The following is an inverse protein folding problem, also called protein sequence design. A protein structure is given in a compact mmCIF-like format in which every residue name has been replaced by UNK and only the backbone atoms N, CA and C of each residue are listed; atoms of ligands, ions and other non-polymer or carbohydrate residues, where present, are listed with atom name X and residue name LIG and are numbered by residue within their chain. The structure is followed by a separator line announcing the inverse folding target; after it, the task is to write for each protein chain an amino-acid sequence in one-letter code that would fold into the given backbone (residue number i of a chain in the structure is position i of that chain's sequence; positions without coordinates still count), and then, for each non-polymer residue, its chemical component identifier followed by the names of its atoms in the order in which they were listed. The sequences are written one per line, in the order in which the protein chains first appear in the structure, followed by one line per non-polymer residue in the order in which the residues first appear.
data_IF_925102999048
#
_entry.id   IF_925102999048
#
_cell.length_a   1.000
_cell.length_b   1.000
_cell.length_c   1.000
_cell.angle_alpha   90.00
_cell.angle_beta   90.00
_cell.angle_gamma   90.00
#
_symmetry.space_group_name_H-M   'P 1'
#
loop_
_entity.id
_entity.type
_entity.pdbx_description
1 polymer ?
#
# COMPACT_ATOMS: atom_id res chain seq x y z
N UNK A 1 25.17 -10.44 -29.50
CA UNK A 1 24.61 -9.22 -29.02
C UNK A 1 24.81 -9.30 -27.83
N UNK A 2 25.57 -7.68 -27.12
CA UNK A 2 26.05 -7.20 -26.03
C UNK A 2 24.77 -7.23 -25.16
N UNK A 3 24.62 -7.27 -23.48
CA UNK A 3 23.73 -7.17 -22.61
C UNK A 3 23.07 -5.89 -22.39
N UNK A 4 23.88 -5.23 -22.80
CA UNK A 4 23.81 -4.03 -22.85
C UNK A 4 22.97 -3.25 -23.87
N UNK A 5 22.98 -3.98 -25.41
CA UNK A 5 21.71 -3.60 -26.11
C UNK A 5 20.28 -4.33 -26.10
N UNK A 6 20.27 -5.73 -25.66
CA UNK A 6 19.14 -6.21 -25.11
C UNK A 6 18.14 -5.44 -24.01
N UNK A 7 18.79 -4.76 -23.10
CA UNK A 7 18.30 -3.75 -22.22
C UNK A 7 17.51 -3.08 -22.67
N UNK A 8 18.51 -1.96 -23.76
CA UNK A 8 17.72 -0.87 -24.61
C UNK A 8 16.59 -1.24 -25.41
N UNK A 9 16.79 -2.28 -25.90
CA UNK A 9 15.93 -2.65 -26.55
C UNK A 9 14.71 -3.02 -25.50
N UNK A 10 14.25 -3.55 -24.70
CA UNK A 10 13.05 -3.59 -23.99
C UNK A 10 12.66 -1.77 -23.30
N UNK A 11 13.67 -1.24 -22.79
CA UNK A 11 13.17 -0.34 -22.35
C UNK A 11 12.61 1.00 -23.60
N UNK A 12 12.86 0.80 -24.48
CA UNK A 12 12.18 1.17 -25.22
C UNK A 12 10.72 0.81 -26.13
N UNK A 13 10.39 -0.52 -25.94
CA UNK A 13 9.63 -1.24 -25.44
C UNK A 13 8.70 -0.73 -24.72
N UNK A 14 9.35 -0.71 -24.06
CA UNK A 14 8.15 -0.65 -22.75
C UNK A 14 7.62 1.01 -22.57
N UNK A 15 8.69 1.88 -23.59
CA UNK A 15 7.84 2.80 -23.88
C UNK A 15 6.99 3.22 -24.64
N UNK A 16 7.23 2.27 -25.95
CA UNK A 16 5.98 2.22 -26.67
C UNK A 16 4.23 1.36 -26.27
N UNK A 17 5.13 0.75 -25.43
CA UNK A 17 4.27 0.18 -24.90
C UNK A 17 3.00 1.47 -23.79
N UNK A 18 3.84 2.06 -23.06
CA UNK A 18 3.04 3.25 -22.50
C UNK A 18 2.48 4.42 -23.39
N UNK A 19 3.06 4.52 -24.40
CA UNK A 19 2.24 5.25 -25.63
C UNK A 19 1.14 4.99 -25.72
N UNK A 20 1.32 3.54 -26.54
CA UNK A 20 -0.10 2.54 -27.33
C UNK A 20 -1.51 2.69 -26.31
N UNK A 21 -1.08 2.40 -24.85
CA UNK A 21 -1.97 2.41 -23.91
C UNK A 21 -2.43 3.64 -23.28
N UNK A 22 -1.92 5.11 -23.70
CA UNK A 22 -2.05 6.03 -23.03
C UNK A 22 -3.26 6.30 -23.36
N UNK A 23 -4.13 5.82 -24.46
CA UNK A 23 -5.25 6.31 -25.37
C UNK A 23 -5.29 7.61 -25.89
N UNK A 24 -4.13 8.79 -25.87
CA UNK A 24 -3.67 9.30 -27.10
C UNK A 24 -2.71 9.32 -28.16
N UNK A 25 -2.72 8.17 -28.44
CA UNK A 25 -1.72 7.51 -29.30
C UNK A 25 -2.04 8.38 -30.54
N UNK A 26 -1.16 9.42 -31.20
CA UNK A 26 -1.86 9.71 -32.75
C UNK A 26 -1.65 8.57 -33.80
N UNK A 27 -1.97 8.54 -35.03
CA UNK A 27 -1.89 8.00 -36.31
C UNK A 27 -0.46 7.55 -36.65
N UNK A 28 0.43 9.05 -36.62
CA UNK A 28 2.06 9.23 -36.81
C UNK A 28 2.50 8.26 -35.86
N UNK A 29 2.08 8.59 -34.70
CA UNK A 29 3.09 7.72 -33.31
C UNK A 29 2.94 6.18 -33.96
N UNK A 30 1.63 5.66 -34.01
CA UNK A 30 1.04 4.21 -34.68
C UNK A 30 1.81 3.86 -35.55
N UNK A 31 2.12 4.49 -36.56
CA UNK A 31 2.87 4.03 -37.82
C UNK A 31 4.26 4.09 -37.37
N UNK A 32 4.56 5.24 -36.61
CA UNK A 32 5.93 4.78 -36.48
C UNK A 32 6.41 3.49 -34.99
N UNK A 33 5.50 3.16 -34.40
CA UNK A 33 5.55 2.02 -33.63
C UNK A 33 5.61 0.70 -34.65
N UNK A 34 4.75 0.47 -35.46
CA UNK A 34 5.17 -0.19 -36.57
C UNK A 34 6.09 -0.52 -36.97
N UNK A 35 6.82 0.82 -37.49
CA UNK A 35 8.23 0.74 -38.17
C UNK A 35 8.82 0.64 -37.65
N UNK A 36 9.34 0.77 -36.22
CA UNK A 36 9.95 0.34 -34.93
C UNK A 36 9.86 -1.35 -34.97
N UNK A 37 8.76 -1.75 -35.10
CA UNK A 37 8.70 -3.10 -34.28
C UNK A 37 9.08 -3.96 -35.88
N UNK A 38 9.14 -3.42 -37.30
CA UNK A 38 9.17 -4.11 -38.32
C UNK A 38 11.23 -3.65 -39.10
N UNK A 39 11.29 -3.26 -38.14
CA UNK A 39 13.31 -2.51 -38.27
C UNK A 39 13.99 -3.53 -37.94
N UNK A 40 13.64 -5.15 -36.89
CA UNK A 40 14.49 -5.97 -36.82
C UNK A 40 13.45 -6.75 -35.38
N UNK A 41 13.92 -8.38 -36.15
CA UNK A 41 13.13 -9.17 -35.63
C UNK A 41 13.39 -9.23 -33.77
N UNK A 42 14.44 -8.52 -33.31
CA UNK A 42 14.97 -8.75 -31.80
C UNK A 42 14.09 -6.88 -31.51
N UNK A 43 13.15 -6.55 -32.29
CA UNK A 43 12.29 -5.27 -31.92
C UNK A 43 11.12 -6.24 -31.20
N UNK A 44 10.33 -6.79 -32.13
CA UNK A 44 9.21 -7.64 -32.17
C UNK A 44 9.34 -8.59 -30.89
N UNK A 45 10.18 -9.57 -31.11
CA UNK A 45 10.60 -9.85 -29.80
C UNK A 45 10.50 -9.81 -28.33
N UNK A 46 11.29 -7.90 -28.54
CA UNK A 46 10.95 -7.26 -26.93
C UNK A 46 9.77 -6.57 -26.94
N UNK A 47 8.99 -6.57 -28.02
CA UNK A 47 7.69 -6.21 -27.87
C UNK A 47 6.63 -7.29 -27.92
N UNK A 48 6.88 -7.93 -28.15
CA UNK A 48 6.26 -9.27 -27.56
C UNK A 48 6.42 -9.78 -26.36
N UNK A 49 7.39 -10.10 -25.95
CA UNK A 49 7.79 -10.31 -24.58
C UNK A 49 7.47 -9.53 -23.64
N UNK A 50 6.80 -8.09 -23.71
CA UNK A 50 6.69 -6.95 -22.58
C UNK A 50 5.08 -6.69 -22.70
N UNK A 51 4.40 -7.07 -24.37
CA UNK A 51 2.76 -7.15 -24.23
C UNK A 51 2.73 -8.25 -23.70
N UNK A 52 3.15 -9.39 -23.67
CA UNK A 52 2.56 -10.52 -23.16
C UNK A 52 2.78 -11.23 -21.82
N UNK A 53 3.81 -10.50 -21.33
CA UNK A 53 4.06 -10.32 -19.86
C UNK A 53 3.14 -9.75 -19.25
N UNK A 54 2.51 -8.59 -19.62
CA UNK A 54 1.35 -7.63 -19.11
C UNK A 54 -0.09 -8.17 -19.21
N UNK A 55 -0.15 -8.88 -20.21
CA UNK A 55 -1.65 -10.40 -20.40
C UNK A 55 -1.84 -11.47 -19.56
N UNK A 56 -0.98 -12.01 -19.25
CA UNK A 56 -0.36 -12.68 -18.04
C UNK A 56 -0.63 -12.61 -16.74
N UNK A 57 -0.52 -10.47 -16.56
CA UNK A 57 -0.71 -10.51 -15.28
C UNK A 57 -2.27 -9.90 -14.84
N UNK A 58 -2.81 -9.41 -16.09
CA UNK A 58 -4.44 -9.13 -16.26
C UNK A 58 -5.39 -10.70 -16.23
N UNK A 59 -4.86 -11.02 -16.63
CA UNK A 59 -5.88 -12.39 -17.18
C UNK A 59 -6.13 -13.09 -15.34
N UNK A 60 -5.98 -13.30 -14.31
CA UNK A 60 -7.01 -13.26 -12.84
C UNK A 60 -7.61 -12.09 -12.34
N UNK A 61 -7.76 -10.99 -13.20
CA UNK A 61 -8.80 -10.05 -12.71
C UNK A 61 -9.91 -10.10 -13.85
N UNK A 62 -10.02 -11.15 -14.88
CA UNK A 62 -11.31 -11.39 -15.35
C UNK A 62 -12.39 -12.10 -14.79
N UNK A 63 -13.73 -11.90 -14.42
CA UNK A 63 -14.48 -12.68 -13.31
C UNK A 63 -14.93 -13.67 -14.51
N UNK A 64 -14.97 -15.03 -14.06
CA UNK A 64 -15.15 -16.24 -14.65
C UNK A 64 -16.57 -15.96 -15.44
N UNK A 65 -16.84 -16.05 -16.36
CA UNK A 65 -17.65 -15.73 -17.75
C UNK A 65 -17.42 -16.42 -19.12
N UNK A 66 -17.08 -17.97 -19.22
CA UNK A 66 -17.05 -18.40 -20.23
C UNK A 66 -17.86 -17.84 -21.58
N UNK A 67 -17.08 -17.24 -22.32
CA UNK A 67 -17.90 -17.74 -23.53
C UNK A 67 -17.04 -16.75 -24.77
N UNK A 68 -15.76 -17.19 -25.44
CA UNK A 68 -15.08 -16.34 -26.27
C UNK A 68 -15.52 -15.74 -27.50
N UNK A 69 -17.48 -16.02 -27.61
CA UNK A 69 -18.49 -15.45 -28.44
C UNK A 69 -18.53 -14.06 -28.32
N UNK A 70 -18.75 -13.65 -26.84
CA UNK A 70 -19.09 -12.11 -26.72
C UNK A 70 -17.99 -11.18 -26.40
N UNK A 71 -16.75 -11.40 -26.84
CA UNK A 71 -15.16 -10.40 -27.25
C UNK A 71 -15.25 -9.96 -28.06
N UNK A 72 -15.55 -11.22 -29.07
CA UNK A 72 -15.52 -10.87 -30.59
C UNK A 72 -17.26 -9.82 -30.86
N UNK A 73 -17.93 -10.08 -30.21
CA UNK A 73 -19.42 -9.25 -30.57
C UNK A 73 -19.43 -8.02 -30.47
N UNK A 74 -18.78 -7.80 -28.73
CA UNK A 74 -18.72 -6.74 -28.19
C UNK A 74 -17.40 -5.31 -28.80
N UNK A 75 -16.53 -6.60 -29.60
CA UNK A 75 -15.35 -5.01 -30.03
C UNK A 75 -16.06 -5.07 -31.95
N UNK A 76 -17.11 -5.85 -32.32
CA UNK A 76 -17.26 -5.17 -33.79
C UNK A 76 -18.27 -4.63 -33.20
N UNK A 77 -19.34 -4.32 -32.26
CA UNK A 77 -20.48 -3.32 -31.55
C UNK A 77 -19.48 -2.03 -31.63
N UNK A 78 -18.38 -1.84 -31.13
CA UNK A 78 -17.56 -0.48 -30.83
C UNK A 78 -16.81 -0.21 -32.29
N UNK A 79 -16.40 -0.85 -33.14
CA UNK A 79 -16.01 -0.35 -34.78
C UNK A 79 -17.17 -0.09 -35.65
N UNK A 80 -18.63 0.02 -35.68
CA UNK A 80 -19.20 0.72 -36.21
C UNK A 80 -19.60 2.10 -35.77
N UNK A 81 -19.26 3.40 -37.47
CA UNK A 81 -19.07 4.30 -37.28
C UNK A 81 -20.37 5.34 -37.06
N UNK A 82 -20.83 5.34 -35.83
CA UNK A 82 -22.03 6.07 -35.59
C UNK A 82 -21.43 7.45 -34.85
N UNK A 83 -21.46 8.44 -35.65
CA UNK A 83 -21.21 9.94 -35.32
C UNK A 83 -21.68 10.30 -34.28
N UNK A 84 -22.73 10.05 -33.73
CA UNK A 84 -23.39 10.16 -32.65
C UNK A 84 -23.15 9.91 -31.60
N UNK A 85 -22.24 8.89 -31.05
CA UNK A 85 -21.56 8.29 -30.11
C UNK A 85 -20.38 8.54 -29.62
N UNK A 86 -19.43 8.99 -30.43
CA UNK A 86 -18.39 10.07 -30.02
C UNK A 86 -18.01 10.68 -28.64
N UNK A 87 -18.99 11.40 -28.17
CA UNK A 87 -19.01 12.45 -27.28
C UNK A 87 -18.84 11.15 -25.50
N UNK A 88 -19.61 10.33 -26.15
CA UNK A 88 -19.97 9.21 -24.65
C UNK A 88 -18.96 8.33 -24.33
N UNK A 89 -17.91 7.76 -25.93
CA UNK A 89 -17.35 6.63 -25.63
C UNK A 89 -16.27 7.10 -25.34
N UNK A 90 -15.38 8.42 -25.74
CA UNK A 90 -14.57 9.03 -25.02
C UNK A 90 -14.36 9.75 -23.69
N UNK A 91 -15.40 9.46 -23.15
CA UNK A 91 -15.65 9.88 -21.49
C UNK A 91 -15.13 8.36 -20.82
N UNK A 92 -16.23 7.51 -21.18
CA UNK A 92 -15.67 6.37 -20.48
C UNK A 92 -14.51 5.20 -20.56
N UNK A 93 -13.72 5.75 -21.79
CA UNK A 93 -12.34 5.56 -22.22
C UNK A 93 -10.83 6.20 -21.02
N UNK A 94 -11.62 7.57 -20.89
CA UNK A 94 -10.99 8.36 -20.46
C UNK A 94 -11.12 8.18 -19.03
N UNK A 95 -12.20 8.18 -18.56
CA UNK A 95 -12.75 7.25 -17.07
C UNK A 95 -12.20 6.33 -16.40
N UNK A 96 -12.23 5.10 -17.57
CA UNK A 96 -11.27 4.24 -17.07
C UNK A 96 -9.99 3.87 -17.17
N UNK A 97 -9.13 4.68 -18.10
CA UNK A 97 -7.76 5.23 -17.90
C UNK A 97 -7.40 5.82 -16.75
N UNK A 98 -8.28 6.72 -16.25
CA UNK A 98 -7.68 7.60 -15.05
C UNK A 98 -8.13 7.25 -13.86
N UNK A 99 -9.01 5.94 -13.72
CA UNK A 99 -9.10 4.88 -13.01
C UNK A 99 -8.46 3.70 -12.60
N UNK A 100 -7.32 3.56 -13.62
CA UNK A 100 -6.49 2.67 -13.50
C UNK A 100 -5.32 3.42 -13.18
N UNK A 101 -5.23 4.53 -14.52
CA UNK A 101 -4.34 5.34 -13.56
C UNK A 101 -3.76 5.95 -12.30
N UNK A 102 -4.98 6.24 -11.98
CA UNK A 102 -5.58 6.99 -10.23
C UNK A 102 -4.95 5.45 -9.35
N UNK A 103 -5.65 4.53 -9.82
CA UNK A 103 -5.59 3.23 -8.65
C UNK A 103 -4.34 2.79 -8.12
N UNK A 104 -3.35 2.79 -9.84
CA UNK A 104 -1.84 2.62 -10.32
C UNK A 104 -0.74 3.55 -8.90
N UNK A 105 -1.04 4.91 -9.22
CA UNK A 105 -0.77 6.07 -8.65
C UNK A 105 -1.14 5.90 -7.53
N UNK A 106 -2.20 5.72 -6.91
CA UNK A 106 -2.76 5.78 -5.62
C UNK A 106 -1.65 4.61 -4.70
N UNK A 107 -1.26 3.62 -5.42
CA UNK A 107 -0.35 2.62 -4.74
C UNK A 107 0.89 2.98 -4.65
N UNK A 108 1.37 3.94 -5.69
CA UNK A 108 2.87 4.38 -5.80
C UNK A 108 3.22 5.71 -5.32
N UNK A 109 1.73 6.55 -4.97
CA UNK A 109 2.03 7.85 -4.37
C UNK A 109 0.79 7.69 -3.66
N UNK A 110 0.87 7.54 -2.60
CA UNK A 110 -0.74 8.12 -1.69
C UNK A 110 -0.92 9.69 -1.59
N UNK A 111 -2.29 9.71 -2.55
CA UNK A 111 -2.68 11.02 -2.60
C UNK A 111 -3.60 11.37 -1.58
N UNK A 112 -3.60 10.83 -0.50
CA UNK A 112 -4.02 11.24 0.72
C UNK A 112 -2.73 12.01 1.32
N UNK A 113 -1.45 11.93 1.19
CA UNK A 113 -0.06 12.36 1.49
C UNK A 113 0.07 13.65 1.07
N UNK A 114 -0.49 14.03 0.08
CA UNK A 114 -0.23 15.00 -0.89
C UNK A 114 -0.97 16.68 -0.09
N UNK A 115 -2.32 15.88 0.41
CA UNK A 115 -3.03 17.11 1.51
C UNK A 115 -3.01 17.21 2.85
N UNK A 116 -2.19 16.29 3.34
CA UNK A 116 -2.02 16.03 4.92
C UNK A 116 -0.37 17.40 5.01
N UNK A 117 -1.04 17.36 6.76
CA UNK A 117 0.21 18.09 7.10
C UNK A 117 1.20 18.26 7.21
N UNK A 118 1.57 16.66 7.53
CA UNK A 118 2.76 15.82 7.76
C UNK A 118 2.56 14.45 6.98
N UNK A 119 3.25 14.14 6.10
CA UNK A 119 3.88 12.58 5.97
C UNK A 119 5.38 11.77 5.70
N UNK A 120 5.39 10.80 5.70
CA UNK A 120 6.27 10.39 5.47
C UNK A 120 6.70 9.23 4.15
N UNK A 121 7.53 9.34 3.64
CA UNK A 121 7.73 8.65 2.23
C UNK A 121 8.26 6.86 2.49
N UNK A 122 8.52 6.05 1.70
CA UNK A 122 8.45 4.58 2.36
C UNK A 122 10.17 4.55 2.86
N UNK A 123 10.14 3.78 3.47
CA UNK A 123 11.30 3.42 4.57
C UNK A 123 11.62 4.50 5.19
N UNK A 124 10.79 5.88 5.48
CA UNK A 124 11.05 6.67 6.20
C UNK A 124 10.46 6.85 7.60
N UNK A 125 10.92 6.96 8.58
CA UNK A 125 10.47 7.03 9.82
C UNK A 125 11.00 8.80 10.59
N UNK A 126 9.98 9.33 10.68
CA UNK A 126 9.64 10.96 11.15
C UNK A 126 9.31 11.28 12.11
N UNK A 127 10.30 11.89 13.07
CA UNK A 127 9.85 12.56 14.52
C UNK A 127 9.67 13.83 13.88
N UNK A 128 7.91 14.54 14.80
CA UNK A 128 7.53 15.85 14.81
C UNK A 128 7.22 16.14 16.54
N UNK A 129 8.33 17.55 16.58
CA UNK A 129 7.43 18.26 17.65
C UNK A 129 6.13 19.29 17.26
N UNK A 130 5.49 19.09 17.92
CA UNK A 130 3.89 19.69 18.28
C UNK A 130 4.30 21.37 18.83
N UNK A 131 3.49 22.10 18.76
CA UNK A 131 3.28 23.19 19.27
C UNK A 131 2.81 23.25 21.13
N UNK A 132 2.53 22.32 21.50
CA UNK A 132 1.74 21.79 22.26
C UNK A 132 2.88 21.07 23.24
N UNK A 133 4.18 20.50 23.01
CA UNK A 133 4.93 20.15 23.11
C UNK A 133 5.19 18.22 23.33
N UNK A 134 3.59 17.81 22.56
CA UNK A 134 4.08 16.68 22.20
C UNK A 134 4.99 16.30 21.10
N UNK A 135 5.39 15.01 21.46
CA UNK A 135 6.23 14.52 19.75
C UNK A 135 5.34 13.73 19.76
N UNK A 136 5.37 13.32 18.40
CA UNK A 136 5.12 12.47 17.19
C UNK A 136 6.19 11.55 16.48
N UNK A 137 6.04 10.52 16.20
CA UNK A 137 6.80 9.61 15.42
C UNK A 137 5.80 9.03 14.39
N UNK A 138 6.07 9.24 13.37
CA UNK A 138 5.85 8.48 12.32
C UNK A 138 6.34 6.96 11.81
N UNK A 139 5.99 6.40 11.24
CA UNK A 139 6.18 5.06 10.56
C UNK A 139 6.16 5.75 9.19
N UNK A 140 6.82 4.89 8.19
CA UNK A 140 7.08 4.40 6.90
C UNK A 140 5.18 4.68 6.11
N UNK A 141 5.32 5.28 5.43
CA UNK A 141 4.39 5.65 5.06
C UNK A 141 2.94 6.32 5.17
N UNK A 142 3.08 7.28 6.10
CA UNK A 142 2.34 8.13 7.17
C UNK A 142 1.64 8.62 6.45
N UNK A 143 0.41 9.34 6.81
CA UNK A 143 0.16 10.95 6.76
C UNK A 143 -0.86 11.18 7.73
N UNK A 144 -0.69 12.46 8.14
CA UNK A 144 -1.30 12.64 9.05
C UNK A 144 -2.12 14.30 9.09
N UNK A 145 -3.03 15.15 9.44
CA UNK A 145 -3.61 16.36 9.91
C UNK A 145 -3.24 16.90 11.45
N UNK A 146 -3.23 17.74 11.68
CA UNK A 146 -3.03 18.30 12.34
C UNK A 146 -3.75 19.45 13.17
N UNK A 147 -4.56 19.28 14.11
CA UNK A 147 -6.05 20.68 14.36
C UNK A 147 -5.23 20.34 16.06
N UNK A 148 -4.52 21.63 15.96
CA UNK A 148 -4.06 22.37 17.39
C UNK A 148 -4.37 23.69 17.34
N UNK A 149 -5.72 23.39 18.36
CA UNK A 149 -6.27 24.81 18.88
C UNK A 149 -5.96 25.17 20.76
N UNK A 150 -6.57 25.87 20.76
CA UNK A 150 -6.72 26.88 22.10
C UNK A 150 -7.27 25.36 23.52
N UNK A 151 -8.45 24.64 22.89
CA UNK A 151 -9.27 24.00 23.13
C UNK A 151 -9.09 22.40 22.89
N UNK A 152 -8.03 22.10 21.77
CA UNK A 152 -8.33 21.44 21.25
C UNK A 152 -6.62 20.78 20.54
N UNK A 153 -6.21 19.38 20.88
CA UNK A 153 -4.80 18.77 20.52
C UNK A 153 -5.38 17.39 20.05
N UNK A 154 -5.61 17.41 18.76
CA UNK A 154 -6.11 16.44 17.75
C UNK A 154 -5.20 16.10 16.54
N UNK A 155 -4.93 14.83 16.24
CA UNK A 155 -3.83 14.45 15.40
C UNK A 155 -4.82 13.50 14.07
N UNK A 156 -5.57 13.60 13.08
CA UNK A 156 -6.07 12.84 12.57
C UNK A 156 -4.84 11.74 11.64
N UNK A 157 -5.26 10.57 11.68
CA UNK A 157 -4.08 9.55 11.25
C UNK A 157 -4.76 9.06 10.02
N UNK A 158 -4.39 9.60 8.68
CA UNK A 158 -5.26 9.62 7.27
C UNK A 158 -4.30 7.86 6.89
N UNK A 159 -3.27 7.18 7.11
CA UNK A 159 -2.59 6.50 6.57
C UNK A 159 -1.51 5.79 7.53
N UNK A 160 -1.45 5.03 7.46
CA UNK A 160 0.23 4.44 8.66
C UNK A 160 0.00 4.57 10.39
N UNK A 161 1.26 4.58 10.48
CA UNK A 161 1.26 4.60 12.05
C UNK A 161 2.21 5.82 12.69
N UNK A 162 1.45 5.76 13.98
CA UNK A 162 2.63 6.78 14.54
C UNK A 162 2.58 6.41 16.31
N UNK A 163 3.40 6.79 16.86
CA UNK A 163 3.39 6.86 18.04
C UNK A 163 3.52 8.64 18.78
N UNK A 164 2.40 8.63 19.45
CA UNK A 164 2.45 10.08 20.16
C UNK A 164 3.19 9.58 21.91
N UNK A 165 3.55 10.34 21.86
CA UNK A 165 3.82 11.31 23.14
C UNK A 165 3.66 12.16 23.86
N UNK A 166 2.94 12.47 24.74
CA UNK A 166 1.85 13.44 24.35
C UNK A 166 2.43 14.22 26.56
N UNK A 167 2.57 15.19 26.83
CA UNK A 167 2.32 16.02 28.01
C UNK A 167 0.88 16.33 28.48
N UNK A 168 1.23 15.78 30.07
CA UNK A 168 0.21 16.30 30.54
C UNK A 168 -0.57 17.90 30.33
N UNK A 169 -1.92 17.92 29.89
CA UNK A 169 -2.74 19.42 30.01
C UNK A 169 -3.89 18.94 29.31
N UNK A 170 -4.31 19.65 28.42
CA UNK A 170 -5.93 19.34 27.97
C UNK A 170 -6.04 17.88 27.47
N UNK A 171 -6.99 17.21 27.16
CA UNK A 171 -7.07 16.10 26.09
C UNK A 171 -6.57 15.72 24.75
N UNK A 172 -6.07 15.07 24.51
CA UNK A 172 -5.06 14.65 23.40
C UNK A 172 -5.72 13.81 23.02
N UNK A 173 -6.30 13.55 21.11
CA UNK A 173 -7.00 12.75 20.55
C UNK A 173 -6.36 12.09 19.18
N UNK A 174 -6.22 11.04 18.86
CA UNK A 174 -5.74 10.81 17.52
C UNK A 174 -7.00 10.18 17.09
N UNK A 175 -7.25 10.41 15.69
CA UNK A 175 -8.28 10.48 14.76
C UNK A 175 -8.43 9.15 14.18
N UNK A 176 -8.84 8.24 13.45
CA UNK A 176 -9.03 7.79 12.43
C UNK A 176 -10.46 7.68 11.70
N UNK A 177 -10.18 6.96 10.27
CA UNK A 177 -11.49 6.60 10.27
C UNK A 177 -12.34 5.46 10.82
N UNK A 178 -12.07 4.57 12.01
CA UNK A 178 -12.61 3.59 12.69
C UNK A 178 -13.26 4.15 14.07
N UNK A 179 -12.60 5.42 14.85
CA UNK A 179 -12.95 5.93 15.42
C UNK A 179 -12.07 6.56 16.29
N UNK A 180 -11.66 6.82 17.72
CA UNK A 180 -10.67 7.73 18.21
C UNK A 180 -9.80 6.90 19.45
N UNK A 181 -8.74 7.21 19.34
CA UNK A 181 -7.85 6.74 20.93
C UNK A 181 -7.90 8.38 21.48
N UNK A 182 -8.33 8.83 23.17
CA UNK A 182 -7.88 10.08 23.44
C UNK A 182 -7.25 9.51 25.11
N UNK A 183 -6.29 10.88 25.18
CA UNK A 183 -5.52 10.39 26.54
C UNK A 183 -6.24 12.04 27.73
N UNK A 184 -7.00 11.62 28.34
CA UNK A 184 -7.09 12.53 29.59
C UNK A 184 -6.16 13.45 30.07
N UNK A 185 -6.84 14.46 30.22
CA UNK A 185 -5.99 15.94 30.75
C UNK A 185 -5.54 15.23 32.05
N UNK A 186 -5.24 14.89 32.67
CA UNK A 186 -4.48 14.49 34.08
C UNK A 186 -3.26 14.20 33.78
N UNK A 187 -2.96 13.26 32.68
CA UNK A 187 -2.26 12.37 32.59
C UNK A 187 -1.47 12.59 31.04
N UNK A 188 0.06 13.29 31.06
CA UNK A 188 1.16 13.03 29.73
C UNK A 188 0.85 11.16 29.72
N UNK A 189 0.86 10.53 28.57
CA UNK A 189 0.71 9.48 28.08
C UNK A 189 1.60 9.32 26.40
N UNK A 190 2.17 8.15 26.51
CA UNK A 190 2.61 7.17 25.57
C UNK A 190 1.89 6.75 24.37
N UNK A 191 1.38 6.21 23.27
CA UNK A 191 0.57 5.18 22.85
C UNK A 191 1.16 5.18 21.83
N UNK A 192 0.04 4.27 20.56
CA UNK A 192 0.69 3.67 19.32
C UNK A 192 -0.71 3.41 18.63
N UNK A 193 -0.50 4.32 17.17
CA UNK A 193 -1.93 4.02 16.53
C UNK A 193 -1.70 3.93 15.25
N UNK A 194 -1.98 2.58 14.50
CA UNK A 194 -2.08 2.14 13.04
C UNK A 194 -3.11 1.69 12.30
N UNK A 195 -3.27 2.75 11.83
CA UNK A 195 -4.12 2.70 10.46
C UNK A 195 -4.09 1.07 9.58
N UNK A 196 -5.42 0.21 9.57
CA UNK A 196 -5.30 -0.75 8.42
C UNK A 196 -6.64 -0.37 7.95
N UNK A 197 -6.62 -0.97 6.54
CA UNK A 197 -7.86 -0.90 5.64
C UNK A 197 -9.57 -1.00 6.31
N UNK A 198 -9.21 -2.02 7.26
CA UNK A 198 -10.62 -2.69 8.29
C UNK A 198 -10.54 -2.03 9.42
N UNK A 199 -9.52 -1.89 10.36
CA UNK A 199 -9.24 -1.51 11.83
C UNK A 199 -8.26 -0.62 12.12
N UNK A 200 -8.40 -0.26 13.10
CA UNK A 200 -7.04 0.30 13.68
C UNK A 200 -6.55 -0.43 14.87
N UNK A 201 -5.30 -0.70 15.15
CA UNK A 201 -4.46 -0.83 16.14
C UNK A 201 -4.32 0.30 17.05
N UNK A 202 -4.67 0.44 18.44
CA UNK A 202 -3.88 0.93 19.21
C UNK A 202 -3.13 0.50 20.40
N UNK A 203 -2.31 0.90 20.99
CA UNK A 203 -1.01 -0.01 21.99
C UNK A 203 -0.76 1.35 23.02
N UNK A 204 -1.41 1.24 24.28
CA UNK A 204 -0.79 1.91 25.36
C UNK A 204 0.45 1.74 26.01
N UNK A 205 1.44 2.57 25.39
CA UNK A 205 2.91 2.02 25.76
C UNK A 205 3.36 2.65 27.19
N UNK A 206 2.07 3.78 27.49
CA UNK A 206 2.96 4.34 29.30
C UNK A 206 1.10 4.82 29.06
N UNK A 207 0.85 4.89 30.33
CA UNK A 207 -0.62 5.03 30.77
C UNK A 207 -1.75 4.50 30.31
N UNK A 208 -2.89 5.03 30.83
CA UNK A 208 -3.85 4.34 29.86
C UNK A 208 -4.92 5.45 29.16
N UNK A 209 -5.29 4.65 27.61
CA UNK A 209 -5.87 5.37 26.63
C UNK A 209 -7.50 5.05 26.42
N UNK A 210 -8.21 6.09 26.46
CA UNK A 210 -9.78 5.58 26.47
C UNK A 210 -10.32 5.56 24.42
N UNK A 211 -10.39 4.21 24.47
CA UNK A 211 -10.54 4.00 23.17
C UNK A 211 -12.52 4.19 22.84
N UNK A 212 -12.26 5.00 21.64
CA UNK A 212 -14.09 5.30 21.10
C UNK A 212 -14.10 5.04 19.77
N UNK A 213 -14.99 3.85 19.43
CA UNK A 213 -15.68 3.84 17.96
C UNK A 213 -16.73 4.16 17.44
N UNK A 214 -16.18 4.75 16.24
CA UNK A 214 -17.32 5.84 15.54
C UNK A 214 -18.77 5.75 15.53
N UNK A 215 -19.01 4.31 16.08
CA UNK A 215 -20.50 3.68 16.19
C UNK A 215 -21.02 3.86 17.82
N UNK A 216 -19.94 4.30 18.61
CA UNK A 216 -19.97 4.45 20.31
C UNK A 216 -19.29 3.65 21.15
N UNK A 217 -19.10 2.57 20.37
CA UNK A 217 -18.70 1.78 21.90
C UNK A 217 -17.64 2.45 22.59
N UNK A 218 -17.09 2.07 24.00
CA UNK A 218 -16.21 2.54 24.46
C UNK A 218 -15.37 1.72 25.29
N UNK A 219 -14.05 1.79 25.63
CA UNK A 219 -13.30 0.98 26.53
C UNK A 219 -12.13 1.50 26.50
N UNK A 220 -11.71 1.33 27.88
CA UNK A 220 -10.29 1.95 28.31
C UNK A 220 -9.29 0.44 28.31
N UNK A 221 -8.12 1.31 27.28
CA UNK A 221 -7.32 0.70 27.08
C UNK A 221 -5.97 0.44 28.27
N UNK A 222 -5.56 -0.27 29.08
CA UNK A 222 -4.49 -0.20 29.78
C UNK A 222 -3.22 -0.26 29.92
N UNK A 223 -2.10 0.46 30.41
CA UNK A 223 -0.94 0.43 30.30
C UNK A 223 -0.20 -0.87 30.08
N UNK A 224 0.44 -1.27 28.59
CA UNK A 224 1.31 -2.68 28.41
C UNK A 224 -0.12 -3.34 27.40
N UNK A 225 -1.39 -3.10 27.33
CA UNK A 225 -1.70 -3.17 26.40
C UNK A 225 -1.99 -2.94 24.69
N UNK A 226 -2.52 -3.89 23.95
CA UNK A 226 -3.19 -3.38 22.63
C UNK A 226 -4.58 -3.60 22.29
N UNK A 227 -5.27 -2.94 21.70
CA UNK A 227 -6.53 -3.28 20.99
C UNK A 227 -6.90 -3.25 19.24
N UNK A 228 -7.80 -3.69 19.24
CA UNK A 228 -8.81 -3.76 17.62
C UNK A 228 -9.57 -2.82 17.72
N UNK A 229 -10.08 -1.79 16.98
CA UNK A 229 -11.24 -1.06 16.82
C UNK A 229 -11.39 -0.76 14.96
N UNK A 230 -12.83 -1.33 15.05
CA UNK A 230 -13.18 -1.77 13.68
C UNK A 230 -14.25 -0.74 13.12
N UNK A 231 -14.15 0.21 13.91
CA UNK A 231 -15.56 1.34 14.20
C UNK A 231 -16.68 0.63 14.36
N UNK A 232 -17.24 -0.44 15.20
CA UNK A 232 -18.49 -1.28 15.44
C UNK A 232 -17.92 -0.92 16.56
N UNK A 233 -16.92 -2.15 17.21
CA UNK A 233 -16.59 -2.89 18.12
C UNK A 233 -14.79 -2.26 18.68
N UNK A 234 -14.59 -2.81 19.74
CA UNK A 234 -13.18 -2.98 20.17
C UNK A 234 -12.97 -4.09 20.85
N UNK A 235 -12.05 -4.93 20.00
CA UNK A 235 -11.27 -6.42 21.13
C UNK A 235 -10.31 -6.30 21.41
N UNK A 236 -9.65 -7.05 22.14
CA UNK A 236 -8.21 -7.10 22.72
C UNK A 236 -7.30 -8.07 21.80
N UNK A 237 -6.30 -7.00 21.49
CA UNK A 237 -5.01 -7.54 20.55
C UNK A 237 -4.15 -8.43 21.33
N UNK A 238 -3.90 -9.56 20.64
CA UNK A 238 -2.69 -10.67 21.54
C UNK A 238 -1.43 -9.92 21.64
N UNK A 239 -1.26 -9.35 21.27
CA UNK A 239 0.50 -8.62 20.91
C UNK A 239 0.42 -7.69 22.16
N UNK A 240 1.42 -7.50 22.87
CA UNK A 240 1.35 -6.30 23.94
C UNK A 240 2.07 -5.30 23.49
N UNK A 241 2.06 -4.03 23.85
CA UNK A 241 1.95 -2.91 23.05
C UNK A 241 3.54 -2.38 22.84
N UNK A 242 4.31 -2.88 23.17
CA UNK A 242 5.82 -2.82 22.84
C UNK A 242 6.18 -3.76 21.79
N UNK A 243 5.66 -4.58 21.65
CA UNK A 243 5.47 -6.10 20.45
C UNK A 243 4.74 -5.07 18.96
N UNK A 244 4.06 -4.20 19.42
CA UNK A 244 2.82 -3.43 18.44
C UNK A 244 3.76 -2.69 17.68
N UNK A 245 4.59 -1.52 18.89
CA UNK A 245 5.38 -0.48 18.63
C UNK A 245 7.18 -0.79 18.34
N UNK A 246 7.61 -2.07 18.04
CA UNK A 246 8.74 -2.28 17.81
C UNK A 246 9.26 -2.03 16.95
N UNK A 247 8.10 -1.43 15.54
CA UNK A 247 8.61 -0.81 14.19
C UNK A 247 9.47 0.72 14.49
N UNK A 248 9.26 0.86 15.73
CA UNK A 248 9.99 2.30 16.46
C UNK A 248 11.46 2.22 16.26
N UNK A 249 11.81 1.12 16.63
CA UNK A 249 13.52 0.80 16.25
C UNK A 249 13.84 0.17 15.52
N UNK A 250 12.81 -0.04 14.40
CA UNK A 250 13.43 -0.85 13.04
C UNK A 250 13.03 -2.09 12.79
N UNK A 251 12.35 -3.14 13.72
CA UNK A 251 11.95 -4.21 14.08
C UNK A 251 10.45 -4.64 13.70
N UNK A 252 10.19 -5.77 13.34
CA UNK A 252 8.76 -5.82 13.35
C UNK A 252 8.82 -7.54 14.06
N UNK A 253 8.07 -7.46 14.89
CA UNK A 253 7.71 -8.35 16.14
C UNK A 253 6.36 -8.55 15.79
N UNK A 254 6.54 -10.27 15.47
CA UNK A 254 5.17 -10.62 15.21
C UNK A 254 5.19 -12.25 16.21
N UNK A 255 3.90 -12.46 16.31
CA UNK A 255 4.03 -13.92 17.15
C UNK A 255 2.73 -15.03 16.40
N UNK A 256 2.69 -15.65 16.38
CA UNK A 256 2.09 -16.26 15.70
C UNK A 256 0.64 -15.43 14.14
N UNK A 257 1.38 -14.54 13.44
CA UNK A 257 0.70 -14.18 12.33
C UNK A 257 0.76 -14.88 10.81
N UNK A 258 -0.07 -14.54 10.15
CA UNK A 258 -0.31 -15.44 9.42
C UNK A 258 0.70 -14.74 8.27
N UNK A 259 1.32 -15.36 7.11
CA UNK A 259 2.29 -14.24 6.58
C UNK A 259 2.41 -13.64 5.32
N UNK A 260 0.66 -13.59 4.56
CA UNK A 260 0.02 -12.04 4.38
C UNK A 260 0.21 -10.83 4.93
N UNK A 261 -0.31 -11.31 6.71
CA UNK A 261 -0.06 -9.90 7.28
C UNK A 261 1.39 -9.42 7.43
N UNK A 262 2.55 -10.57 8.06
CA UNK A 262 4.03 -10.18 7.97
C UNK A 262 3.97 -9.27 6.46
N UNK A 263 4.19 -9.89 5.44
CA UNK A 263 3.90 -9.28 4.08
C UNK A 263 3.80 -7.42 3.84
N UNK A 264 2.48 -7.60 4.52
CA UNK A 264 1.56 -6.11 4.89
C UNK A 264 2.55 -5.28 5.45
N UNK A 265 3.09 -5.70 6.42
CA UNK A 265 3.68 -5.04 7.56
C UNK A 265 5.09 -4.69 7.29
N UNK A 266 5.35 -5.56 5.80
CA UNK A 266 7.09 -5.08 5.26
C UNK A 266 6.85 -4.31 3.93
N UNK A 267 5.60 -3.94 3.20
CA UNK A 267 5.07 -2.85 2.07
C UNK A 267 5.60 -1.75 2.15
N UNK A 268 5.42 -0.94 3.43
CA UNK A 268 5.73 0.34 3.61
C UNK A 268 7.44 0.73 3.41
N UNK A 269 8.15 -0.05 4.11
CA UNK A 269 9.59 -0.28 3.88
C UNK A 269 10.60 -0.56 2.62
N UNK A 270 9.47 -1.08 1.63
CA UNK A 270 10.00 -1.65 0.02
C UNK A 270 9.65 -0.90 -0.66
N UNK A 271 10.61 -0.44 -1.51
CA UNK A 271 10.37 -0.18 -3.19
C UNK A 271 9.57 -1.48 -3.57
N UNK A 272 9.00 -1.16 -4.60
CA UNK A 272 7.95 -2.23 -5.95
C UNK A 272 7.13 -3.03 -5.27
N UNK A 273 6.86 -4.15 -6.14
CA UNK A 273 5.80 -4.97 -4.96
C UNK A 273 5.40 -6.27 -4.75
N UNK A 274 5.60 -6.75 -3.73
CA UNK A 274 6.16 -7.61 -3.06
C UNK A 274 4.35 -8.71 -2.68
N UNK A 275 4.26 -9.72 -3.17
CA UNK A 275 3.26 -10.28 -3.57
C UNK A 275 3.12 -11.85 -2.62
N UNK A 276 2.21 -12.49 -1.76
CA UNK A 276 1.98 -13.76 -1.56
C UNK A 276 0.93 -14.74 -2.25
N UNK A 277 1.57 -15.90 -2.24
CA UNK A 277 0.52 -16.36 -3.44
C UNK A 277 -0.57 -17.36 -2.27
N UNK A 278 -1.52 -17.33 -2.69
CA UNK A 278 -2.71 -18.11 -1.56
C UNK A 278 -2.25 -19.38 -0.94
N UNK A 279 -1.41 -20.01 -1.51
CA UNK A 279 -0.94 -21.34 -0.93
C UNK A 279 -0.06 -20.98 0.40
N UNK A 280 0.48 -20.00 0.73
CA UNK A 280 1.77 -19.18 1.63
C UNK A 280 1.19 -18.11 2.68
N UNK A 281 -0.26 -17.82 2.03
CA UNK A 281 -0.54 -16.65 3.00
C UNK A 281 -0.97 -16.70 4.09
N UNK A 282 -1.18 -18.36 4.53
CA UNK A 282 -2.05 -18.64 5.92
C UNK A 282 -0.46 -19.27 7.17
N UNK A 283 0.08 -19.42 6.41
CA UNK A 283 1.98 -20.24 7.09
C UNK A 283 2.08 -19.55 7.91
N UNK A 284 2.29 -19.82 9.34
CA UNK A 284 1.88 -18.96 10.51
C UNK A 284 3.86 -18.61 10.80
N UNK A 285 3.40 -17.23 11.22
CA UNK A 285 5.43 -16.41 11.46
C UNK A 285 5.19 -16.36 12.90
N UNK A 286 6.51 -16.84 13.42
CA UNK A 286 6.81 -16.60 15.09
C UNK A 286 8.16 -15.51 14.56
N UNK A 287 8.44 -14.33 15.22
CA UNK A 287 9.58 -13.81 15.17
C UNK A 287 10.06 -12.55 15.50
N UNK A 288 11.37 -11.80 15.22
CA UNK A 288 11.51 -10.50 15.21
C UNK A 288 12.24 -10.36 13.79
N UNK A 289 11.90 -9.71 12.79
CA UNK A 289 12.09 -9.14 11.32
C UNK A 289 12.57 -7.44 11.27
N UNK A 290 14.29 -7.09 10.68
CA UNK A 290 14.62 -5.98 10.16
C UNK A 290 13.62 -5.48 9.94
N UNK A 291 12.71 -4.31 9.69
CA UNK A 291 12.51 -3.33 8.80
C UNK A 291 12.88 -2.20 7.88
N UNK A 292 14.28 -2.39 8.63
CA UNK A 292 15.52 -1.33 7.65
C UNK A 292 16.30 -1.85 6.23
N UNK A 293 15.83 -3.53 6.96
CA UNK A 293 16.96 -4.23 5.44
C UNK A 293 15.39 -5.25 5.44
N UNK A 294 14.78 -5.14 4.27
CA UNK A 294 13.07 -5.64 3.92
C UNK A 294 13.99 -7.05 3.51
N UNK A 295 14.76 -7.39 2.89
CA UNK A 295 15.86 -8.38 1.82
C UNK A 295 16.01 -9.38 2.75
N UNK A 296 16.50 -9.03 4.52
CA UNK A 296 17.19 -9.71 5.50
C UNK A 296 16.02 -10.23 5.94
N UNK A 297 14.99 -9.65 6.07
CA UNK A 297 13.50 -10.05 6.38
C UNK A 297 12.84 -11.02 5.67
N UNK A 298 12.97 -11.21 4.47
CA UNK A 298 12.44 -12.44 3.40
C UNK A 298 13.50 -13.30 3.95
N UNK A 299 14.98 -13.07 3.55
CA UNK A 299 15.82 -14.44 3.77
C UNK A 299 15.36 -15.21 5.09
N UNK A 300 15.18 -14.40 5.88
CA UNK A 300 14.90 -14.95 7.26
C UNK A 300 13.53 -16.05 7.31
N UNK A 301 12.69 -15.45 6.67
CA UNK A 301 11.13 -15.80 6.57
C UNK A 301 11.44 -17.06 5.15
N UNK A 302 11.82 -16.96 4.24
CA UNK A 302 12.45 -18.16 3.47
C UNK A 302 13.63 -19.50 4.24
N UNK A 303 14.07 -18.96 4.82
CA UNK A 303 15.29 -19.88 5.98
C UNK A 303 13.87 -20.72 7.48
N UNK A 304 12.58 -19.96 8.06
CA UNK A 304 12.37 -20.71 8.96
C UNK A 304 11.24 -21.59 7.81
N UNK A 305 10.28 -20.93 7.08
CA UNK A 305 9.09 -21.36 6.36
C UNK A 305 9.36 -22.34 4.89
N UNK A 306 8.36 -23.21 5.02
CA UNK A 306 8.85 -24.00 3.38
C UNK A 306 7.67 -22.87 1.92
N UNK A 307 8.70 -21.98 2.19
CA UNK A 307 8.39 -20.77 1.04
C UNK A 307 9.92 -20.49 0.30
N UNK A 308 9.02 -19.66 -0.94
CA UNK A 308 10.56 -19.76 -1.95
C UNK A 308 9.90 -17.88 -2.27
N UNK A 309 11.26 -17.38 -2.16
CA UNK A 309 11.27 -16.46 -2.68
C UNK A 309 11.68 -15.62 -3.77
N UNK A 310 10.79 -15.27 -4.81
CA UNK A 310 11.61 -15.00 -6.59
C UNK A 310 11.58 -13.83 -6.40
N UNK A 311 12.68 -13.29 -6.84
CA UNK A 311 12.66 -11.76 -7.29
C UNK A 311 13.11 -11.88 -8.92
N UNK A 312 12.01 -10.59 -9.41
CA UNK A 312 12.11 -10.15 -10.87
C UNK A 312 12.60 -8.87 -11.31
N UNK A 313 13.13 -8.36 -12.15
CA UNK A 313 13.23 -6.99 -12.32
C UNK A 313 14.37 -6.24 -11.17
N UNK A 314 15.21 -6.83 -10.96
CA UNK A 314 16.23 -6.56 -9.90
C UNK A 314 15.24 -6.13 -8.79
N UNK A 315 14.24 -6.79 -8.32
CA UNK A 315 13.87 -6.66 -7.16
C UNK A 315 12.43 -5.57 -7.33
N UNK A 316 11.94 -5.03 -8.34
CA UNK A 316 10.80 -4.43 -8.17
C UNK A 316 9.55 -5.36 -8.18
N UNK A 317 9.39 -6.64 -8.83
CA UNK A 317 8.87 -7.53 -8.05
C UNK A 317 8.81 -8.83 -7.14
N UNK A 318 8.71 -8.81 -6.47
CA UNK A 318 8.80 -10.26 -5.32
C UNK A 318 7.76 -11.05 -5.55
N UNK A 319 7.47 -12.00 -5.26
CA UNK A 319 6.41 -13.27 -5.28
C UNK A 319 7.29 -14.10 -4.30
N UNK A 320 6.73 -14.91 -3.30
CA UNK A 320 6.24 -16.02 -2.22
C UNK A 320 5.67 -16.43 -2.25
N UNK A 321 5.98 -18.31 -3.18
CA UNK A 321 5.31 -19.03 -2.96
C UNK A 321 5.57 -20.23 -2.18
N UNK A 322 4.37 -21.28 -2.16
CA UNK A 322 4.90 -22.21 -1.12
C UNK A 322 6.07 -23.07 -1.78
N UNK A 323 7.18 -23.43 -0.85
CA UNK A 323 7.99 -24.32 -1.69
C UNK A 323 7.57 -26.14 -1.82
#
# INVERSE_FOLDING_TARGET
MSATSAAALRQQAIAWLVESRSGAMTEHQRKALDRWRQADPAHEAAWSQVSGSLERVLQPLAPHTSSHASADAALSALLQPDRRRRRIAGGALAFAGAALGGLVAHRFTPLPGLLADAHTATAERRSLELADGSRLLLDARSAIDIDLGADRRRVHLRQGALIAQVPAGSPFTVQTRHGQAQVPAAHGARFMVRLQEERTQVAALAQDVDLHTRLGAQSPLQAGASAWMDGAAISEALARAEAAAAWQSGMLAVDDWPLDSVVDALRPYRTGLLRVAPAASRLRVLGTFPLDNTDRALQALASSLPIRVTRYRGGWLTLIDAA
#
